data_IF_484653960551
#
_entry.id   IF_484653960551
#
_cell.length_a   1.000
_cell.length_b   1.000
_cell.length_c   1.000
_cell.angle_alpha   90.00
_cell.angle_beta   90.00
_cell.angle_gamma   90.00
#
_symmetry.space_group_name_H-M   'P 1'
#
loop_
_entity.id
_entity.type
_entity.pdbx_description
1 polymer ?
#
# COMPACT_ATOMS: atom_id res chain seq x y z
N UNK A 1 32.54 7.30 -15.41
CA UNK A 1 33.24 8.25 -15.81
C UNK A 1 32.08 9.27 -16.52
N UNK A 2 30.87 9.77 -16.25
CA UNK A 2 30.03 10.88 -16.81
C UNK A 2 29.44 11.48 -15.66
N UNK A 3 29.54 12.95 -15.86
CA UNK A 3 28.77 13.59 -14.60
C UNK A 3 27.40 14.39 -15.17
N UNK A 4 26.63 14.94 -13.74
CA UNK A 4 25.12 15.93 -13.69
C UNK A 4 24.86 15.95 -12.62
N UNK A 5 24.07 17.13 -12.57
CA UNK A 5 24.78 18.29 -13.22
C UNK A 5 24.56 19.35 -11.87
N UNK A 6 25.14 20.82 -11.89
CA UNK A 6 24.68 21.87 -10.91
C UNK A 6 23.39 22.06 -10.95
N UNK A 7 22.64 22.38 -10.31
CA UNK A 7 21.46 23.11 -10.11
C UNK A 7 21.55 24.25 -8.87
N UNK A 8 22.13 25.31 -9.52
CA UNK A 8 22.28 26.37 -9.41
C UNK A 8 20.47 27.29 -9.99
N UNK A 9 19.95 28.22 -8.97
CA UNK A 9 18.70 28.75 -8.65
C UNK A 9 18.34 29.25 -7.68
N UNK A 10 19.50 30.42 -7.36
CA UNK A 10 19.04 31.70 -5.99
C UNK A 10 17.70 31.62 -6.95
N UNK A 11 17.08 32.03 -5.63
CA UNK A 11 16.51 33.46 -5.67
C UNK A 11 16.29 34.64 -4.02
N UNK A 12 16.79 35.22 -4.88
CA UNK A 12 16.96 37.31 -4.03
C UNK A 12 15.19 37.24 -3.87
N UNK A 13 15.23 37.62 -2.88
CA UNK A 13 14.58 38.74 -3.30
C UNK A 13 13.71 39.07 -1.49
N UNK A 14 14.38 40.96 -1.69
CA UNK A 14 14.75 41.89 -0.12
C UNK A 14 13.39 42.76 -0.67
N UNK A 15 12.27 42.69 0.18
CA UNK A 15 11.61 43.66 0.37
C UNK A 15 11.24 44.01 1.84
N UNK A 16 11.30 45.55 1.98
CA UNK A 16 11.02 46.22 3.23
C UNK A 16 10.12 47.32 3.10
N UNK A 17 9.58 47.82 3.52
CA UNK A 17 8.38 49.25 4.28
C UNK A 17 7.75 48.78 5.29
N UNK A 18 8.26 49.50 6.46
CA UNK A 18 8.31 51.19 6.63
C UNK A 18 6.97 51.47 6.47
N UNK A 19 5.99 51.71 7.54
CA UNK A 19 4.77 53.01 7.78
C UNK A 19 4.99 53.45 9.29
N UNK A 20 6.05 53.83 9.72
CA UNK A 20 5.19 55.42 10.15
C UNK A 20 4.37 56.18 11.38
N UNK A 21 4.71 56.55 12.28
CA UNK A 21 4.54 57.36 13.17
C UNK A 21 2.59 57.57 13.37
N UNK A 22 1.98 57.78 14.83
CA UNK A 22 1.30 58.97 14.82
C UNK A 22 1.56 59.05 16.77
N UNK A 23 1.58 60.52 17.03
CA UNK A 23 1.70 60.57 17.99
C UNK A 23 0.14 60.91 18.34
N UNK A 24 -0.65 60.84 20.09
CA UNK A 24 -1.17 61.65 20.85
C UNK A 24 -0.75 61.43 21.97
N UNK A 25 0.36 62.61 22.74
CA UNK A 25 0.48 62.51 24.23
C UNK A 25 -1.02 63.34 24.56
N UNK A 26 -1.25 62.70 26.15
CA UNK A 26 -1.77 64.01 27.29
C UNK A 26 -1.35 63.63 28.62
N UNK A 27 -1.46 64.56 29.38
CA UNK A 27 -0.67 64.91 30.74
C UNK A 27 -2.04 64.45 32.16
N UNK A 28 -1.53 63.88 33.33
CA UNK A 28 -2.16 63.55 34.32
C UNK A 28 -2.97 65.14 35.36
N UNK A 29 -2.24 65.52 36.29
CA UNK A 29 -1.78 64.79 37.07
C UNK A 29 -2.57 64.58 38.95
N UNK A 30 -1.73 64.10 39.95
CA UNK A 30 -2.38 64.63 40.81
C UNK A 30 -3.30 63.17 41.81
N UNK A 31 -3.66 62.93 43.29
CA UNK A 31 -2.44 63.48 44.38
C UNK A 31 -2.28 62.07 45.26
N UNK A 32 -1.57 62.44 46.35
CA UNK A 32 -1.58 61.60 47.91
C UNK A 32 -1.21 59.87 48.10
N UNK A 33 -0.74 59.82 49.43
CA UNK A 33 -0.08 58.89 49.72
C UNK A 33 -1.08 58.01 50.67
N UNK A 34 -0.54 56.30 50.23
CA UNK A 34 0.00 55.83 51.69
C UNK A 34 0.00 54.21 51.70
N UNK A 35 1.57 53.95 51.86
CA UNK A 35 1.39 52.25 52.40
C UNK A 35 1.43 52.09 53.80
N UNK A 36 1.47 50.89 54.40
CA UNK A 36 1.89 49.57 53.84
C UNK A 36 0.88 48.27 54.54
N UNK A 37 1.13 47.32 53.02
CA UNK A 37 1.58 45.77 53.85
C UNK A 37 1.35 44.67 52.29
N UNK A 38 2.67 43.93 52.47
CA UNK A 38 2.44 43.23 51.67
C UNK A 38 1.90 41.78 51.83
N UNK A 39 1.43 41.01 50.87
CA UNK A 39 1.06 39.45 51.31
C UNK A 39 -0.11 38.83 49.68
N UNK A 40 0.60 37.29 49.33
CA UNK A 40 1.70 37.50 48.56
C UNK A 40 1.28 37.60 46.75
N UNK A 41 1.98 37.22 45.55
CA UNK A 41 2.07 37.44 44.28
C UNK A 41 1.11 36.41 44.22
N UNK A 42 0.11 36.70 43.24
CA UNK A 42 -0.93 35.57 42.96
C UNK A 42 0.02 34.81 41.95
N UNK A 43 0.53 34.22 41.85
CA UNK A 43 1.29 33.19 40.38
C UNK A 43 0.06 33.12 39.27
N UNK A 44 0.48 33.55 38.68
CA UNK A 44 -0.22 33.08 37.12
C UNK A 44 0.54 32.50 36.56
N UNK A 45 -0.15 31.52 35.92
CA UNK A 45 0.72 30.64 34.88
C UNK A 45 0.90 31.49 33.74
N UNK A 46 2.14 31.77 33.66
CA UNK A 46 2.33 32.62 32.31
C UNK A 46 2.91 31.49 31.00
N UNK A 47 1.53 31.07 30.64
CA UNK A 47 2.06 30.28 28.96
C UNK A 47 2.29 31.31 28.47
N UNK A 48 4.52 31.82 28.60
CA UNK A 48 4.92 31.89 27.73
C UNK A 48 5.29 30.97 26.05
N UNK A 49 4.27 31.00 25.35
CA UNK A 49 4.37 29.86 24.84
C UNK A 49 5.80 30.74 23.47
N UNK A 50 6.88 29.70 23.26
CA UNK A 50 8.03 30.05 22.36
C UNK A 50 7.84 29.57 20.77
N UNK A 51 7.02 30.38 20.20
CA UNK A 51 6.43 30.35 19.03
C UNK A 51 7.35 29.74 17.83
N UNK A 52 8.31 29.29 17.83
CA UNK A 52 9.61 29.13 16.59
C UNK A 52 9.99 28.25 17.52
N UNK A 53 9.83 26.79 17.92
CA UNK A 53 10.69 25.44 18.51
C UNK A 53 9.53 24.71 18.98
N UNK A 54 8.55 24.11 17.89
CA UNK A 54 7.80 23.33 18.05
C UNK A 54 8.07 21.81 17.56
N UNK A 55 8.04 21.14 17.59
CA UNK A 55 8.09 19.94 17.04
C UNK A 55 6.99 19.34 16.03
N UNK A 56 7.61 19.11 14.56
CA UNK A 56 6.28 18.61 13.57
C UNK A 56 5.52 18.14 14.02
N UNK A 57 4.11 18.08 14.91
CA UNK A 57 3.42 17.16 14.81
C UNK A 57 3.06 15.70 14.41
N UNK A 58 3.23 14.88 14.53
CA UNK A 58 3.21 13.49 14.00
C UNK A 58 1.56 13.36 13.34
N UNK A 59 1.70 12.18 12.65
CA UNK A 59 0.24 11.39 12.09
C UNK A 59 -0.23 10.65 13.11
N UNK A 60 0.36 10.14 13.86
CA UNK A 60 0.48 9.44 15.03
C UNK A 60 -0.58 10.39 16.46
N UNK A 61 0.21 11.73 16.41
CA UNK A 61 -0.75 12.39 17.76
C UNK A 61 -1.83 13.34 17.14
N UNK A 62 -1.92 13.75 15.78
CA UNK A 62 -2.98 14.11 14.97
C UNK A 62 -4.49 12.99 15.21
N UNK A 63 -4.01 11.70 14.86
CA UNK A 63 -4.98 10.83 14.85
C UNK A 63 -5.07 10.69 16.05
N UNK A 64 -4.55 10.35 17.30
CA UNK A 64 -4.37 10.11 18.68
C UNK A 64 -5.71 11.31 19.35
N UNK A 65 -5.12 12.72 19.13
CA UNK A 65 -6.05 13.65 19.65
C UNK A 65 -7.31 13.31 18.73
N UNK A 66 -7.06 13.16 17.81
CA UNK A 66 -8.83 12.77 16.84
C UNK A 66 -9.61 11.77 17.73
N UNK A 67 -9.19 11.04 18.46
CA UNK A 67 -9.71 10.20 18.91
C UNK A 67 -10.60 10.22 19.82
N UNK A 68 -9.58 11.24 20.72
CA UNK A 68 -10.03 11.96 22.24
C UNK A 68 -11.43 12.72 21.73
N UNK A 69 -11.68 12.90 20.87
CA UNK A 69 -13.32 14.32 20.53
C UNK A 69 -14.31 12.82 20.26
N UNK A 70 -13.91 11.39 20.55
CA UNK A 70 -15.20 10.33 20.41
C UNK A 70 -15.54 9.63 21.65
N UNK A 71 -16.49 9.27 22.11
CA UNK A 71 -16.80 9.14 22.93
C UNK A 71 -16.30 7.34 23.25
N UNK A 72 -16.38 6.74 24.53
CA UNK A 72 -15.41 5.76 25.33
C UNK A 72 -15.58 4.34 23.94
N UNK A 73 -17.82 4.21 23.90
CA UNK A 73 -18.31 3.35 23.47
C UNK A 73 -17.82 2.79 21.85
N UNK A 74 -17.14 4.03 21.12
CA UNK A 74 -16.82 4.10 19.55
C UNK A 74 -15.57 3.95 19.63
N UNK A 75 -14.78 4.04 20.69
CA UNK A 75 -13.20 3.95 20.62
C UNK A 75 -12.97 2.11 21.13
N UNK A 76 -14.15 1.76 22.08
CA UNK A 76 -14.00 0.52 22.68
C UNK A 76 -14.66 -0.83 20.82
N UNK A 77 -15.26 -0.25 20.68
CA UNK A 77 -15.96 -0.69 19.52
C UNK A 77 -14.85 -1.04 18.41
N UNK A 78 -14.80 0.18 17.98
CA UNK A 78 -13.31 0.09 17.33
C UNK A 78 -12.11 -0.48 17.61
N UNK A 79 -12.04 -0.73 18.60
CA UNK A 79 -10.39 -1.52 19.43
C UNK A 79 -10.95 -3.24 19.11
N UNK A 80 -12.34 -3.83 19.77
CA UNK A 80 -12.30 -4.64 19.54
C UNK A 80 -12.64 -5.08 17.99
N UNK A 81 -13.15 -4.51 17.29
CA UNK A 81 -13.05 -4.98 15.96
C UNK A 81 -12.00 -5.02 14.84
N UNK A 82 -10.42 -4.24 15.58
CA UNK A 82 -9.49 -4.07 15.03
C UNK A 82 -9.01 -5.40 15.64
N UNK A 83 -8.89 -5.59 17.20
CA UNK A 83 -8.44 -6.88 17.64
C UNK A 83 -8.94 -8.18 17.14
N UNK A 84 -10.15 -8.43 16.99
CA UNK A 84 -11.07 -9.36 16.37
C UNK A 84 -11.06 -9.27 14.76
N UNK A 85 -10.26 -8.74 14.07
CA UNK A 85 -10.40 -8.67 12.70
C UNK A 85 -8.95 -9.13 12.56
N UNK A 86 -7.69 -8.58 13.78
CA UNK A 86 -6.79 -9.29 13.12
C UNK A 86 -6.18 -10.56 13.83
N UNK A 87 -7.26 -11.12 14.94
CA UNK A 87 -7.26 -12.53 15.33
C UNK A 87 -7.55 -13.08 14.35
N UNK A 88 -9.09 -12.91 13.59
CA UNK A 88 -9.57 -13.43 12.41
C UNK A 88 -8.55 -13.81 10.98
N UNK A 89 -7.92 -12.72 10.74
CA UNK A 89 -6.45 -13.25 9.87
C UNK A 89 -5.83 -13.51 10.19
N UNK A 90 -5.22 -13.46 11.32
CA UNK A 90 -4.17 -14.79 11.66
C UNK A 90 -5.03 -16.37 11.69
N UNK A 91 -5.95 -16.46 12.07
CA UNK A 91 -6.42 -17.77 12.17
C UNK A 91 -7.16 -18.42 10.76
N UNK A 92 -7.57 -17.35 9.44
CA UNK A 92 -7.81 -17.25 8.53
C UNK A 92 -7.16 -17.91 7.81
N UNK A 93 -5.88 -17.25 7.92
CA UNK A 93 -4.47 -17.55 7.32
C UNK A 93 -4.05 -18.93 7.62
N UNK A 94 -3.38 -19.26 8.93
CA UNK A 94 -3.58 -20.35 9.30
C UNK A 94 -4.28 -21.87 8.89
N UNK A 95 -5.50 -21.55 9.09
CA UNK A 95 -6.56 -22.00 8.42
C UNK A 95 -6.68 -22.91 6.88
N UNK A 96 -6.59 -21.82 5.98
CA UNK A 96 -6.19 -21.56 4.76
C UNK A 96 -4.97 -22.02 4.46
N UNK A 97 -3.77 -22.04 4.74
CA UNK A 97 -2.42 -22.82 4.66
C UNK A 97 -2.91 -24.35 4.75
N UNK A 98 -2.96 -24.74 5.99
CA UNK A 98 -3.36 -26.21 6.55
C UNK A 98 -4.71 -26.46 5.36
N UNK A 99 -6.11 -25.81 4.98
CA UNK A 99 -6.71 -26.48 4.23
C UNK A 99 -6.27 -26.53 2.54
N UNK A 100 -5.53 -25.84 1.98
CA UNK A 100 -4.91 -25.99 0.86
C UNK A 100 -3.77 -26.95 0.62
N UNK A 101 -3.16 -27.37 2.00
CA UNK A 101 -2.38 -28.38 1.56
C UNK A 101 -2.90 -29.68 1.88
N UNK A 102 -4.23 -29.90 3.03
CA UNK A 102 -4.93 -31.21 2.29
C UNK A 102 -5.65 -31.15 0.97
N UNK A 103 -6.04 -30.17 0.29
CA UNK A 103 -7.07 -30.15 -0.47
C UNK A 103 -5.68 -30.53 -1.81
N UNK A 104 -4.63 -29.87 -1.72
CA UNK A 104 -4.07 -30.24 -3.25
C UNK A 104 -3.03 -31.59 -2.90
N UNK A 105 -2.68 -32.01 -1.92
CA UNK A 105 -2.31 -33.43 -1.30
C UNK A 105 -3.67 -34.29 -1.91
N UNK A 106 -4.88 -34.51 -0.85
CA UNK A 106 -5.51 -35.03 -1.34
C UNK A 106 -5.94 -35.05 -3.30
N UNK A 107 -6.04 -33.89 -3.51
CA UNK A 107 -6.65 -33.69 -5.20
C UNK A 107 -5.54 -34.41 -5.57
N UNK A 108 -4.04 -34.92 -5.71
CA UNK A 108 -3.22 -35.76 -6.34
C UNK A 108 -3.58 -36.84 -5.99
N UNK A 109 -3.56 -37.34 -5.04
CA UNK A 109 -3.79 -38.65 -4.59
C UNK A 109 -5.15 -39.07 -5.40
N UNK A 110 -6.46 -38.33 -5.66
CA UNK A 110 -6.99 -38.97 -6.08
C UNK A 110 -6.82 -38.64 -7.71
N UNK A 111 -6.47 -37.63 -8.53
CA UNK A 111 -6.27 -37.50 -9.74
C UNK A 111 -5.52 -38.58 -10.60
N UNK A 112 -4.49 -38.74 -9.63
CA UNK A 112 -3.67 -39.69 -10.01
C UNK A 112 -3.95 -40.85 -10.89
N UNK A 113 -4.59 -41.59 -10.53
CA UNK A 113 -5.51 -42.86 -10.92
C UNK A 113 -6.14 -42.63 -12.56
N UNK A 114 -6.92 -41.39 -12.26
CA UNK A 114 -7.64 -40.70 -13.24
C UNK A 114 -7.50 -40.52 -14.48
N UNK A 115 -5.61 -39.50 -14.05
CA UNK A 115 -5.03 -39.23 -15.30
C UNK A 115 -4.76 -40.57 -15.72
N UNK A 116 -3.84 -41.63 -15.84
CA UNK A 116 -3.71 -42.69 -15.82
C UNK A 116 -4.57 -43.40 -16.88
N UNK A 117 -5.52 -43.98 -16.44
CA UNK A 117 -6.51 -44.20 -17.38
C UNK A 117 -7.16 -43.18 -18.57
N UNK A 118 -6.91 -42.43 -17.89
CA UNK A 118 -7.09 -41.18 -19.21
C UNK A 118 -6.13 -41.32 -20.28
N UNK A 119 -4.81 -41.12 -19.52
CA UNK A 119 -3.42 -41.20 -20.82
C UNK A 119 -3.82 -42.56 -21.15
N UNK A 120 -4.25 -43.46 -20.98
CA UNK A 120 -4.00 -45.10 -21.26
C UNK A 120 -4.87 -45.25 -22.56
N UNK A 121 -6.28 -44.21 -22.31
CA UNK A 121 -7.42 -44.25 -22.97
C UNK A 121 -6.99 -43.69 -24.61
N UNK A 122 -6.41 -42.36 -23.95
CA UNK A 122 -5.32 -41.10 -25.34
C UNK A 122 -4.43 -42.34 -26.33
N UNK A 123 -3.63 -43.02 -25.33
CA UNK A 123 -2.36 -43.40 -26.20
C UNK A 123 -2.93 -44.80 -26.99
N UNK A 124 -4.00 -45.19 -26.58
CA UNK A 124 -4.51 -46.33 -27.39
C UNK A 124 -5.32 -45.93 -28.71
N UNK A 125 -6.20 -44.66 -28.71
CA UNK A 125 -6.76 -43.87 -29.96
C UNK A 125 -5.40 -43.47 -30.52
N UNK A 126 -4.51 -42.42 -29.84
CA UNK A 126 -3.31 -42.00 -30.82
C UNK A 126 -2.39 -43.29 -31.76
N UNK A 127 -2.16 -44.32 -31.06
CA UNK A 127 -1.70 -45.84 -31.59
C UNK A 127 -2.36 -46.28 -32.66
N UNK A 128 -4.07 -46.04 -32.52
CA UNK A 128 -4.70 -46.74 -33.43
C UNK A 128 -4.83 -45.55 -34.70
N UNK A 129 -4.56 -43.94 -34.36
CA UNK A 129 -4.49 -43.21 -35.55
C UNK A 129 -3.09 -43.08 -36.35
N UNK A 130 -1.72 -43.83 -35.37
CA UNK A 130 -0.63 -43.81 -36.44
C UNK A 130 -0.23 -44.80 -37.02
N UNK A 131 -1.20 -46.32 -36.58
CA UNK A 131 -1.50 -47.10 -37.29
C UNK A 131 -1.98 -47.10 -38.50
N UNK A 132 -3.51 -46.25 -38.46
CA UNK A 132 -3.76 -46.04 -39.61
C UNK A 132 -2.74 -45.24 -40.86
N UNK A 133 -2.35 -43.86 -40.49
CA UNK A 133 -1.66 -43.38 -40.96
C UNK A 133 0.30 -44.01 -41.56
N UNK A 134 0.36 -44.92 -40.72
CA UNK A 134 1.42 -45.88 -41.36
C UNK A 134 1.22 -47.09 -42.59
N UNK A 135 0.04 -47.24 -41.97
CA UNK A 135 -0.76 -48.77 -42.92
C UNK A 135 -1.36 -48.10 -44.23
N UNK A 136 -1.92 -46.77 -44.28
CA UNK A 136 -2.31 -46.19 -45.42
C UNK A 136 -1.11 -44.95 -45.92
N UNK A 137 -0.04 -45.10 -45.32
CA UNK A 137 1.22 -44.03 -45.83
C UNK A 137 0.69 -42.76 -45.70
N UNK A 138 1.53 -41.70 -45.49
CA UNK A 138 1.42 -40.30 -46.02
C UNK A 138 0.35 -39.99 -47.03
N UNK A 139 0.60 -40.93 -48.03
CA UNK A 139 -0.62 -40.96 -49.06
C UNK A 139 -2.41 -40.88 -49.37
N UNK A 140 -2.37 -41.30 -48.25
CA UNK A 140 -4.06 -42.04 -48.96
C UNK A 140 -4.94 -40.41 -48.43
N UNK A 141 -4.75 -39.71 -47.02
CA UNK A 141 -4.84 -38.08 -47.44
C UNK A 141 -4.78 -37.48 -48.83
N UNK A 142 -3.86 -37.83 -49.60
CA UNK A 142 -3.73 -37.42 -51.06
C UNK A 142 -4.74 -37.99 -51.76
N UNK A 143 -5.08 -38.80 -51.94
CA UNK A 143 -6.13 -39.78 -52.58
C UNK A 143 -7.25 -39.40 -52.40
N UNK A 144 -7.53 -38.00 -51.32
CA UNK A 144 -9.02 -37.92 -51.40
C UNK A 144 -8.84 -36.02 -51.96
N UNK A 145 -8.30 -35.79 -52.76
CA UNK A 145 -8.46 -34.83 -53.55
C UNK A 145 -7.88 -33.55 -53.55
N UNK A 146 -6.60 -33.22 -52.81
CA UNK A 146 -5.66 -31.99 -53.06
C UNK A 146 -4.02 -32.59 -52.98
N UNK A 147 -3.20 -31.59 -53.43
CA UNK A 147 -2.00 -32.52 -54.01
C UNK A 147 -1.52 -31.58 -52.35
N UNK A 148 -0.14 -31.80 -51.84
CA UNK A 148 0.55 -31.14 -51.00
C UNK A 148 1.37 -30.09 -51.68
N UNK A 149 1.14 -28.81 -50.72
CA UNK A 149 1.27 -27.58 -51.20
C UNK A 149 2.27 -27.77 -50.32
N UNK A 150 3.94 -27.55 -51.26
CA UNK A 150 5.29 -28.10 -51.00
C UNK A 150 5.78 -26.57 -49.80
N UNK A 151 6.28 -27.24 -48.81
CA UNK A 151 6.54 -26.18 -48.24
C UNK A 151 8.04 -25.21 -48.54
N UNK A 152 8.15 -24.17 -49.20
CA UNK A 152 9.22 -23.48 -49.54
C UNK A 152 10.79 -23.73 -48.98
N UNK A 153 11.83 -24.00 -49.86
CA UNK A 153 12.82 -24.37 -49.29
C UNK A 153 13.49 -23.23 -48.32
N UNK A 154 14.03 -23.76 -46.91
CA UNK A 154 14.78 -22.70 -46.09
C UNK A 154 15.53 -21.99 -46.54
N UNK A 155 15.94 -20.70 -46.81
CA UNK A 155 16.82 -20.16 -46.95
C UNK A 155 18.06 -20.44 -45.66
N UNK A 156 19.22 -20.93 -45.66
CA UNK A 156 20.02 -20.25 -45.05
C UNK A 156 20.57 -19.00 -44.68
N UNK A 157 21.12 -18.11 -43.93
CA UNK A 157 21.83 -16.98 -44.63
C UNK A 157 21.79 -16.60 -42.73
#
# INVERSE_FOLDING_TARGET
MAPAEENDSGMESQEGSQSVDADIEKEPPQDDSTAPREAPPKKQPAIEGSEDDEEPETLSERLWGLTEMFPEPVRNLTHVTVVNTKLGICKAYGFSRSAAWIIFSTSIILFAPVIFEVERANMEEMQRSQQKQMLLGPSSAISGGVPPLLPPPVQQR
#
